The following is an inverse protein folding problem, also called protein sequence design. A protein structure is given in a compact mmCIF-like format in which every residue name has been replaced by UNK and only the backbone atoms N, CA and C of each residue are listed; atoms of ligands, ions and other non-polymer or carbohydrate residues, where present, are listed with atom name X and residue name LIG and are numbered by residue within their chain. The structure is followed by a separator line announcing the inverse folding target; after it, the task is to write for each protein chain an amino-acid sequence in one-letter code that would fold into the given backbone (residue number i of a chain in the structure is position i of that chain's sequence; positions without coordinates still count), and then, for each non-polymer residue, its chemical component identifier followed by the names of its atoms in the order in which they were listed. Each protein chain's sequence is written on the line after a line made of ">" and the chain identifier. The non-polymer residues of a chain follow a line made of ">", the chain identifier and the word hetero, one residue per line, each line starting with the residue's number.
data_IF_506696962352
#
_entry.id   IF_506696962352
#
_cell.length_a   1.000
_cell.length_b   1.000
_cell.length_c   1.000
_cell.angle_alpha   90.00
_cell.angle_beta   90.00
_cell.angle_gamma   90.00
#
_symmetry.space_group_name_H-M   'P 1'
#
loop_
_entity.id
_entity.type
_entity.pdbx_description
1 polymer ?
#
# COMPACT_ATOMS: atom_id res chain seq x y z
N UNK A 1 -0.07 -9.61 -16.96
CA UNK A 1 0.28 -10.94 -16.13
C UNK A 1 -0.53 -11.92 -15.76
N UNK A 2 -0.41 -13.08 -15.91
CA UNK A 2 -2.00 -13.93 -15.73
C UNK A 2 -1.33 -14.87 -14.30
N UNK A 3 -2.18 -14.94 -13.29
CA UNK A 3 -1.81 -15.71 -12.05
C UNK A 3 -2.94 -17.16 -12.08
N UNK A 4 -2.77 -17.73 -11.49
CA UNK A 4 -3.30 -19.09 -11.13
C UNK A 4 -3.21 -18.95 -9.33
N UNK A 5 -4.05 -19.54 -9.15
CA UNK A 5 -4.03 -20.31 -7.69
C UNK A 5 -4.35 -21.93 -7.66
N UNK A 6 -3.07 -22.57 -7.26
CA UNK A 6 -3.01 -24.04 -7.23
C UNK A 6 -2.99 -24.87 -5.76
N UNK A 7 -3.80 -25.46 -5.26
CA UNK A 7 -3.64 -26.50 -4.02
C UNK A 7 -4.99 -27.54 -4.34
N UNK A 8 -4.48 -28.34 -3.36
CA UNK A 8 -5.50 -29.33 -2.83
C UNK A 8 -6.40 -28.93 -1.28
N UNK A 9 -7.62 -29.13 -1.19
CA UNK A 9 -7.94 -29.38 0.23
C UNK A 9 -8.34 -30.81 0.98
N UNK A 10 -7.33 -31.27 0.43
CA UNK A 10 -6.59 -32.79 0.88
C UNK A 10 -4.86 -32.35 1.57
N UNK A 11 -5.02 -33.36 2.54
CA UNK A 11 -4.01 -32.86 3.51
C UNK A 11 -2.55 -33.06 2.36
N UNK A 12 -1.48 -32.37 2.44
CA UNK A 12 -0.14 -32.78 1.98
C UNK A 12 0.57 -34.11 2.56
N UNK A 13 1.01 -34.82 1.57
CA UNK A 13 1.84 -36.77 1.75
C UNK A 13 2.66 -36.20 3.20
N UNK A 14 3.74 -34.89 2.88
CA UNK A 14 4.56 -34.59 4.15
C UNK A 14 3.72 -33.55 4.68
N UNK A 15 3.40 -33.27 5.82
CA UNK A 15 3.57 -31.81 6.27
C UNK A 15 4.28 -31.07 6.39
N UNK A 16 4.18 -29.45 6.51
CA UNK A 16 5.44 -28.65 6.23
C UNK A 16 5.08 -28.05 7.88
N UNK A 17 6.70 -27.86 8.57
CA UNK A 17 6.68 -27.46 9.77
C UNK A 17 7.43 -25.96 9.39
N UNK A 18 6.93 -24.71 10.11
CA UNK A 18 6.83 -23.42 9.88
C UNK A 18 8.58 -23.13 10.72
N UNK A 19 9.23 -22.49 10.11
CA UNK A 19 11.03 -21.95 10.48
C UNK A 19 11.00 -21.61 11.81
N UNK A 20 9.94 -20.69 12.82
CA UNK A 20 9.99 -20.04 13.72
C UNK A 20 9.17 -20.39 14.74
N UNK A 21 7.91 -21.06 14.80
CA UNK A 21 7.22 -21.40 15.44
C UNK A 21 7.15 -23.40 15.79
N UNK A 22 7.89 -23.78 14.88
CA UNK A 22 7.96 -24.80 14.80
C UNK A 22 6.95 -25.93 14.63
N UNK A 23 5.56 -24.96 14.25
CA UNK A 23 4.45 -25.12 14.17
C UNK A 23 3.99 -26.29 12.59
N UNK A 24 3.12 -27.39 12.74
CA UNK A 24 2.83 -28.51 11.67
C UNK A 24 2.06 -27.81 10.77
N UNK A 25 1.21 -27.24 9.42
CA UNK A 25 0.61 -27.18 8.29
C UNK A 25 0.51 -28.65 7.31
N UNK A 26 -0.69 -29.24 7.71
CA UNK A 26 -1.25 -29.94 6.81
C UNK A 26 -1.60 -29.76 5.46
N UNK A 27 -1.64 -28.25 4.85
CA UNK A 27 -2.70 -27.85 3.69
C UNK A 27 -1.53 -26.51 3.15
N UNK A 28 -1.74 -26.57 1.73
CA UNK A 28 -1.09 -25.60 1.18
C UNK A 28 -1.33 -25.00 0.11
N UNK A 29 -1.68 -23.75 -0.39
CA UNK A 29 -1.96 -23.05 -1.67
C UNK A 29 -0.96 -22.46 -2.01
N UNK A 30 -0.93 -22.15 -3.54
CA UNK A 30 0.24 -21.88 -3.84
C UNK A 30 -0.37 -20.84 -4.47
N UNK A 31 0.07 -19.55 -4.86
CA UNK A 31 0.05 -18.70 -5.73
C UNK A 31 1.46 -18.68 -7.09
N UNK A 32 0.76 -18.66 -8.36
CA UNK A 32 1.89 -18.65 -9.28
C UNK A 32 1.45 -17.56 -10.44
N UNK A 33 2.64 -17.13 -10.83
CA UNK A 33 2.56 -16.28 -12.22
C UNK A 33 2.91 -17.11 -13.46
N UNK A 34 2.12 -17.16 -14.35
CA UNK A 34 2.03 -18.23 -15.38
C UNK A 34 3.16 -17.40 -16.54
N UNK A 35 3.99 -17.82 -17.07
CA UNK A 35 4.87 -17.28 -18.14
C UNK A 35 5.40 -18.60 -18.63
N UNK A 36 6.40 -18.54 -19.57
CA UNK A 36 7.25 -19.84 -20.18
C UNK A 36 7.80 -20.07 -19.10
N UNK A 37 8.64 -20.10 -17.72
CA UNK A 37 8.40 -20.82 -16.70
C UNK A 37 8.12 -19.93 -15.38
N UNK A 38 6.83 -20.57 -15.04
CA UNK A 38 6.38 -20.40 -14.33
C UNK A 38 6.77 -20.72 -13.04
N UNK A 39 6.30 -19.31 -11.84
CA UNK A 39 6.94 -18.89 -11.03
C UNK A 39 5.91 -18.78 -9.85
N UNK A 40 6.53 -19.82 -8.68
CA UNK A 40 5.44 -19.48 -7.31
C UNK A 40 5.82 -18.16 -6.55
N UNK A 41 5.09 -17.17 -6.47
CA UNK A 41 5.65 -15.80 -5.82
C UNK A 41 4.86 -16.09 -4.14
N UNK A 42 3.97 -16.41 -3.82
CA UNK A 42 3.08 -16.93 -2.98
C UNK A 42 2.79 -18.61 -2.49
N UNK A 43 3.39 -18.67 -1.27
CA UNK A 43 2.77 -19.72 -0.38
C UNK A 43 2.32 -19.59 0.64
N UNK A 44 0.79 -19.95 0.86
CA UNK A 44 -0.31 -19.98 1.88
C UNK A 44 -0.58 -20.90 2.41
N UNK A 45 -0.01 -21.74 4.44
CA UNK A 45 -0.05 -22.80 4.79
C UNK A 45 -1.22 -23.07 5.98
N UNK A 46 -2.04 -23.79 5.99
CA UNK A 46 -3.34 -23.84 6.58
C UNK A 46 -3.06 -25.06 7.87
N UNK A 47 -3.13 -24.98 8.94
CA UNK A 47 -2.83 -25.97 10.16
C UNK A 47 -4.26 -26.89 10.10
N UNK A 48 -5.16 -26.58 9.67
CA UNK A 48 -6.99 -27.40 9.51
C UNK A 48 -7.34 -27.42 8.16
N UNK A 49 -8.22 -28.20 7.53
CA UNK A 49 -9.19 -28.21 6.57
C UNK A 49 -10.14 -27.12 6.88
N UNK A 50 -10.61 -26.74 7.60
CA UNK A 50 -11.31 -25.65 7.74
C UNK A 50 -10.89 -24.16 7.31
N UNK A 51 -9.50 -24.31 7.36
CA UNK A 51 -8.97 -22.65 7.33
C UNK A 51 -8.33 -22.77 5.55
N UNK A 52 -8.40 -24.31 4.84
CA UNK A 52 -8.28 -24.01 3.49
C UNK A 52 -8.78 -23.24 2.64
N UNK A 53 -10.19 -22.80 2.57
CA UNK A 53 -10.96 -21.99 1.86
C UNK A 53 -10.31 -20.26 2.10
N UNK A 54 -9.89 -20.19 3.49
CA UNK A 54 -9.28 -18.89 3.47
C UNK A 54 -7.89 -18.50 3.07
N UNK A 55 -7.09 -19.92 3.03
CA UNK A 55 -6.20 -20.00 2.45
C UNK A 55 -6.01 -19.43 0.39
N UNK A 56 -7.22 -20.27 0.15
CA UNK A 56 -7.27 -20.00 -0.97
C UNK A 56 -7.92 -18.42 -1.52
N UNK A 57 -8.86 -17.49 -0.89
CA UNK A 57 -8.99 -16.46 -0.91
C UNK A 57 -8.00 -15.22 -0.63
N UNK A 58 -6.88 -16.08 0.45
CA UNK A 58 -5.96 -15.11 0.76
C UNK A 58 -4.43 -15.10 -0.72
N UNK A 59 -4.47 -16.11 -0.69
CA UNK A 59 -4.39 -16.33 -1.90
C UNK A 59 -4.06 -15.28 -3.09
N UNK A 60 -5.31 -15.46 -3.33
CA UNK A 60 -6.15 -14.45 -4.65
C UNK A 60 -5.93 -12.69 -4.24
N UNK A 61 -6.07 -12.79 -2.57
CA UNK A 61 -5.76 -11.03 -2.41
C UNK A 61 -4.15 -11.19 -2.52
N UNK A 62 -3.38 -11.79 -2.25
CA UNK A 62 -2.62 -11.10 -2.12
C UNK A 62 -1.53 -11.40 -3.44
N UNK A 63 -1.81 -12.28 -4.40
CA UNK A 63 -1.85 -11.98 -5.68
C UNK A 63 -2.51 -10.95 -6.72
N UNK A 64 -3.11 -10.05 -6.29
CA UNK A 64 -3.87 -8.91 -6.14
C UNK A 64 -3.24 -7.72 -5.98
N UNK A 65 -2.77 -7.81 -4.56
CA UNK A 65 -1.87 -6.95 -4.16
C UNK A 65 -0.40 -7.07 -5.07
N UNK A 66 0.12 -8.18 -4.88
CA UNK A 66 1.56 -7.93 -5.93
C UNK A 66 1.33 -7.29 -7.32
N UNK A 67 -0.07 -7.75 -8.33
CA UNK A 67 -0.42 -6.72 -9.64
C UNK A 67 -0.73 -5.62 -9.22
N UNK A 68 -1.05 -4.98 -8.38
CA UNK A 68 -1.38 -3.31 -7.94
C UNK A 68 0.05 -3.28 -7.64
N UNK A 69 1.17 -3.47 -7.10
CA UNK A 69 2.20 -3.21 -6.46
C UNK A 69 3.20 -2.85 -7.56
N UNK A 70 3.47 -4.02 -8.30
CA UNK A 70 4.15 -3.96 -9.56
C UNK A 70 3.67 -3.25 -11.18
N UNK A 71 2.12 -3.28 -11.55
CA UNK A 71 1.81 -2.09 -12.08
C UNK A 71 2.00 -0.77 -11.72
N UNK A 72 1.39 -0.65 -10.83
CA UNK A 72 1.02 0.83 -10.52
C UNK A 72 2.53 1.73 -9.34
N UNK A 73 3.02 0.67 -8.63
CA UNK A 73 4.49 1.45 -7.79
C UNK A 73 5.62 0.95 -8.39
N UNK A 74 5.48 -0.07 -9.13
CA UNK A 74 6.82 -0.93 -10.31
C UNK A 74 8.02 -1.19 -8.61
N UNK A 75 7.07 -2.21 -7.65
CA UNK A 75 7.37 -2.62 -6.74
C UNK A 75 7.26 -4.05 -7.18
N UNK A 76 8.54 -4.84 -6.83
CA UNK A 76 8.47 -6.47 -6.73
C UNK A 76 9.07 -7.37 -5.68
N UNK A 77 8.98 -8.45 -5.63
CA UNK A 77 8.96 -9.01 -4.54
C UNK A 77 10.80 -9.05 -4.49
N UNK A 78 10.95 -8.96 -3.16
CA UNK A 78 12.59 -9.18 -2.93
C UNK A 78 13.60 -10.36 -3.79
N UNK A 79 14.23 -10.01 -4.43
CA UNK A 79 14.82 -11.08 -5.25
C UNK A 79 15.95 -11.88 -4.26
N UNK A 80 16.22 -11.31 -2.70
CA UNK A 80 16.76 -12.12 -1.50
C UNK A 80 16.22 -13.74 -1.09
N UNK A 81 15.11 -13.92 -1.78
CA UNK A 81 14.14 -14.87 -1.31
C UNK A 81 13.53 -15.54 -2.35
N UNK A 82 14.08 -15.38 -3.38
CA UNK A 82 13.85 -15.67 -4.56
C UNK A 82 12.13 -15.47 -5.26
N UNK A 83 12.04 -14.00 -4.60
CA UNK A 83 10.58 -13.40 -4.77
C UNK A 83 9.33 -14.50 -4.09
N UNK A 84 9.61 -15.36 -3.00
CA UNK A 84 8.62 -16.18 -2.57
C UNK A 84 8.47 -15.38 -1.34
N UNK A 85 7.16 -15.53 -1.27
CA UNK A 85 6.13 -15.10 -0.11
C UNK A 85 5.58 -16.17 0.68
N UNK A 86 5.78 -16.33 1.96
CA UNK A 86 5.10 -17.53 3.04
C UNK A 86 3.91 -17.16 3.76
N UNK A 87 3.17 -17.48 3.86
CA UNK A 87 1.92 -17.25 4.83
C UNK A 87 1.16 -18.31 5.66
N UNK A 88 1.29 -18.08 7.22
CA UNK A 88 1.05 -19.54 7.57
C UNK A 88 0.13 -19.03 8.87
N UNK A 89 -1.12 -19.31 8.69
CA UNK A 89 -2.53 -19.26 9.04
C UNK A 89 -2.34 -20.10 10.20
N UNK A 90 -2.33 -19.96 11.57
CA UNK A 90 -2.22 -20.66 13.17
C UNK A 90 -3.51 -20.18 13.45
N UNK A 91 -3.92 -21.04 14.20
CA UNK A 91 -5.09 -21.53 15.14
C UNK A 91 -4.71 -21.09 16.92
N UNK A 92 -3.71 -20.88 17.21
CA UNK A 92 -3.08 -21.04 18.32
C UNK A 92 -1.92 -18.96 18.20
N UNK A 93 -2.16 -18.77 19.43
CA UNK A 93 -0.90 -17.22 19.66
C UNK A 93 -1.63 -16.09 19.91
N UNK A 94 -1.56 -15.06 19.94
CA UNK A 94 -2.47 -13.86 20.30
C UNK A 94 -2.63 -13.47 18.93
N UNK A 95 -4.03 -13.29 18.97
CA UNK A 95 -4.48 -12.26 17.95
C UNK A 95 -4.03 -11.49 17.02
N UNK A 96 -4.17 -11.37 15.89
CA UNK A 96 -3.19 -10.08 15.34
C UNK A 96 -2.24 -10.92 14.22
N UNK A 97 -1.60 -10.37 13.60
CA UNK A 97 -0.40 -10.73 12.36
C UNK A 97 0.98 -10.13 12.61
N UNK A 98 1.72 -11.02 11.78
CA UNK A 98 3.35 -9.99 12.13
C UNK A 98 4.32 -10.75 10.66
N UNK A 99 4.68 -9.76 10.15
CA UNK A 99 5.53 -10.10 8.94
C UNK A 99 6.96 -10.21 9.40
N UNK A 100 8.01 -11.08 9.58
CA UNK A 100 9.20 -11.57 9.23
C UNK A 100 9.63 -11.94 8.15
N UNK A 101 10.87 -11.17 7.48
CA UNK A 101 11.43 -11.66 6.51
C UNK A 101 10.92 -11.68 5.58
N UNK A 102 10.62 -13.41 4.92
CA UNK A 102 9.62 -13.50 3.60
C UNK A 102 8.22 -14.20 4.05
N UNK A 103 7.87 -14.32 5.55
CA UNK A 103 7.40 -14.68 6.39
C UNK A 103 6.70 -13.73 6.99
N UNK A 104 4.53 -14.03 6.76
CA UNK A 104 3.54 -13.54 7.51
C UNK A 104 2.68 -14.73 8.37
N UNK A 105 2.93 -14.34 9.40
CA UNK A 105 1.97 -15.27 10.26
C UNK A 105 0.72 -14.35 10.51
N UNK A 106 -0.44 -15.47 10.63
CA UNK A 106 -1.54 -14.71 11.16
C UNK A 106 -2.28 -15.70 12.48
N UNK A 107 -2.56 -15.09 13.67
CA UNK A 107 -2.69 -15.86 15.01
C UNK A 107 -4.03 -15.82 15.22
N UNK A 108 -4.44 -16.90 16.19
CA UNK A 108 -6.04 -16.71 16.40
C UNK A 108 -6.56 -17.05 15.40
N UNK A 109 -6.47 -17.76 14.03
CA UNK A 109 -7.46 -17.16 13.14
C UNK A 109 -8.54 -18.61 13.78
N UNK A 110 -9.94 -17.73 13.51
CA UNK A 110 -11.24 -18.88 13.51
C UNK A 110 -12.32 -18.10 12.40
N UNK A 111 -13.17 -19.27 12.38
CA UNK A 111 -13.92 -18.78 11.32
C UNK A 111 -14.91 -17.55 11.72
N UNK A 112 -15.20 -16.95 12.58
CA UNK A 112 -15.44 -15.54 13.14
C UNK A 112 -14.59 -14.50 12.81
N UNK A 113 -13.63 -14.44 12.25
CA UNK A 113 -13.05 -13.36 12.33
C UNK A 113 -13.88 -12.48 10.97
N UNK A 114 -14.30 -11.20 11.16
CA UNK A 114 -15.04 -10.56 9.90
C UNK A 114 -14.19 -10.30 8.47
N UNK A 115 -15.19 -10.66 7.59
CA UNK A 115 -14.28 -10.76 6.41
C UNK A 115 -13.41 -9.38 5.97
N UNK A 116 -13.72 -8.20 6.66
CA UNK A 116 -13.18 -6.73 6.19
C UNK A 116 -11.53 -6.65 6.98
N UNK A 117 -11.37 -7.61 8.78
CA UNK A 117 -9.73 -7.48 9.03
C UNK A 117 -9.08 -8.76 8.75
N UNK A 118 -9.72 -9.56 7.83
CA UNK A 118 -8.68 -10.28 6.94
C UNK A 118 -8.07 -9.28 6.20
N UNK A 119 -8.40 -8.91 5.34
CA UNK A 119 -8.32 -7.75 4.34
C UNK A 119 -7.43 -6.48 4.92
N UNK A 120 -7.86 -6.00 5.94
CA UNK A 120 -6.44 -5.02 6.48
C UNK A 120 -5.50 -5.48 6.80
N UNK A 121 -5.54 -6.45 7.54
CA UNK A 121 -4.08 -7.63 8.12
C UNK A 121 -3.46 -8.32 7.08
N UNK A 122 -3.89 -8.80 5.92
CA UNK A 122 -3.16 -9.28 4.83
C UNK A 122 -2.67 -7.75 4.28
N UNK A 123 -3.16 -7.16 4.34
CA UNK A 123 -2.84 -6.29 3.10
C UNK A 123 -1.67 -4.94 3.91
N UNK A 124 -1.89 -5.25 5.63
CA UNK A 124 -0.58 -4.24 6.24
C UNK A 124 0.28 -5.35 6.22
N UNK A 125 0.55 -6.65 6.89
CA UNK A 125 1.43 -7.60 6.64
C UNK A 125 2.49 -7.53 4.77
N UNK A 126 1.51 -7.42 4.16
CA UNK A 126 2.15 -7.72 3.04
C UNK A 126 2.39 -6.42 2.55
N UNK A 127 2.05 -5.15 2.84
CA UNK A 127 2.68 -3.84 3.16
C UNK A 127 4.14 -3.67 3.42
N UNK A 128 4.23 -4.24 4.77
CA UNK A 128 5.41 -4.42 5.62
C UNK A 128 6.87 -5.68 4.35
N UNK A 129 6.30 -6.41 3.39
CA UNK A 129 7.00 -7.09 2.76
C UNK A 129 7.06 -6.43 1.40
N UNK A 130 5.93 -5.67 1.03
CA UNK A 130 6.63 -4.59 -0.46
C UNK A 130 7.05 -3.48 -0.70
N UNK A 131 6.71 -2.59 0.68
CA UNK A 131 6.80 -1.78 0.30
C UNK A 131 8.18 -1.07 1.23
N UNK A 132 9.11 -0.05 0.61
CA UNK A 132 9.98 0.32 1.19
C UNK A 132 10.16 0.49 2.84
N UNK A 133 10.76 0.22 3.61
CA UNK A 133 10.58 0.87 4.88
C UNK A 133 10.73 2.11 5.21
N UNK A 134 9.48 2.60 5.91
CA UNK A 134 10.51 4.11 6.58
C UNK A 134 9.80 3.67 7.86
N UNK A 135 11.44 3.69 8.85
CA UNK A 135 11.50 3.56 9.88
C UNK A 135 11.50 5.35 10.78
N UNK A 136 11.11 4.90 11.98
CA UNK A 136 11.51 6.04 12.84
C UNK A 136 10.49 6.01 13.62
N UNK A 137 9.58 5.90 13.87
CA UNK A 137 8.66 5.90 14.90
C UNK A 137 8.83 5.23 16.20
N UNK A 138 8.09 5.41 17.00
CA UNK A 138 7.66 5.06 18.32
C UNK A 138 6.59 4.88 18.53
N UNK A 139 5.48 5.22 17.82
CA UNK A 139 4.01 5.21 17.80
C UNK A 139 3.15 5.38 16.31
N UNK A 140 2.24 4.56 15.49
CA UNK A 140 1.68 3.31 16.91
C UNK A 140 2.99 2.53 17.06
N UNK A 141 3.53 2.48 15.96
CA UNK A 141 4.75 1.60 15.49
C UNK A 141 6.04 1.94 14.86
N UNK A 142 7.13 0.87 15.33
CA UNK A 142 8.13 2.08 14.16
C UNK A 142 8.15 1.50 12.68
N UNK A 143 7.64 0.97 12.38
CA UNK A 143 7.81 0.89 10.42
C UNK A 143 6.32 1.28 10.11
N UNK A 144 6.19 2.84 9.24
CA UNK A 144 5.01 2.89 8.59
C UNK A 144 4.49 2.27 6.98
N UNK A 145 5.28 1.27 6.71
CA UNK A 145 5.00 0.60 5.51
C UNK A 145 3.62 -0.14 5.49
N UNK A 146 3.61 -0.82 6.45
CA UNK A 146 2.55 -1.59 7.17
C UNK A 146 1.35 -1.30 6.90
N UNK A 147 0.76 -0.05 7.72
CA UNK A 147 -0.37 1.07 7.29
C UNK A 147 -0.40 1.41 5.93
N UNK A 148 0.51 1.93 5.76
CA UNK A 148 0.97 2.73 4.45
C UNK A 148 0.05 1.47 3.04
N UNK A 149 0.43 0.35 3.23
CA UNK A 149 0.00 -0.61 2.86
C UNK A 149 -1.13 -1.17 2.89
N UNK A 150 -1.70 -1.25 3.72
CA UNK A 150 -3.24 -1.08 4.32
C UNK A 150 -4.00 -0.09 3.98
N UNK A 151 -3.52 1.09 4.22
CA UNK A 151 -4.34 2.06 3.10
C UNK A 151 -4.35 2.19 1.72
N UNK A 152 -3.08 1.72 1.13
CA UNK A 152 -3.32 1.77 -0.09
C UNK A 152 -3.66 0.86 -0.94
N UNK A 153 -3.53 -0.63 -0.44
CA UNK A 153 -3.80 -1.44 -1.24
C UNK A 153 -5.38 -1.86 -1.67
N UNK A 154 -5.85 -1.36 0.23
CA UNK A 154 -7.69 -1.15 0.23
C UNK A 154 -8.41 -0.21 -0.87
N UNK A 155 -7.37 1.14 -0.92
CA UNK A 155 -8.19 2.19 -1.86
C UNK A 155 -8.21 1.52 -3.24
N UNK A 156 -7.19 0.66 -3.71
CA UNK A 156 -7.18 0.46 -5.10
C UNK A 156 -8.05 -1.02 -5.07
N UNK A 157 -7.64 -1.85 -4.30
CA UNK A 157 -8.84 -2.66 -4.56
C UNK A 157 -10.33 -2.38 -4.67
N UNK A 158 -10.73 -1.37 -3.30
CA UNK A 158 -11.81 -0.71 -3.33
C UNK A 158 -12.30 -0.16 -5.13
N UNK A 159 -11.45 0.64 -5.65
CA UNK A 159 -11.49 0.95 -7.06
C UNK A 159 -11.46 0.09 -7.83
N UNK A 160 -10.98 -0.74 -7.83
CA UNK A 160 -11.40 -2.14 -9.12
C UNK A 160 -12.98 -3.00 -8.60
N UNK A 161 -12.98 -3.19 -7.37
CA UNK A 161 -14.27 -3.76 -7.44
C UNK A 161 -15.29 -2.71 -7.73
N UNK A 162 -15.14 -1.41 -7.65
CA UNK A 162 -16.30 -0.48 -8.11
C UNK A 162 -16.21 -0.76 -9.96
N UNK A 163 -15.10 -0.75 -10.62
CA UNK A 163 -14.97 -0.77 -11.97
C UNK A 163 -15.32 -2.23 -12.61
N UNK A 164 -15.14 -3.42 -11.62
CA UNK A 164 -15.17 -4.64 -11.67
C UNK A 164 -16.25 -5.29 -11.28
N UNK A 165 -17.31 -5.73 -12.47
CA UNK A 165 -18.58 -6.95 -12.20
C UNK A 165 -17.75 -8.06 -13.06
N UNK A 166 -18.11 -9.72 -11.93
CA UNK A 166 -18.55 -9.29 -10.87
C UNK A 166 -17.24 -10.67 -9.89
N UNK A 167 -16.23 -10.62 -10.29
CA UNK A 167 -14.98 -11.34 -9.61
C UNK A 167 -14.36 -10.72 -8.17
N UNK A 168 -14.97 -10.26 -7.47
CA UNK A 168 -14.63 -9.98 -5.86
C UNK A 168 -14.25 -10.81 -4.57
N UNK A 169 -13.72 -12.07 -5.30
CA UNK A 169 -13.53 -13.46 -4.66
C UNK A 169 -12.18 -12.84 -3.67
N UNK A 170 -11.34 -12.18 -4.38
CA UNK A 170 -9.74 -11.16 -3.70
C UNK A 170 -10.32 -10.43 -2.72
N UNK A 171 -11.87 -9.89 -2.45
CA UNK A 171 -12.34 -9.48 -1.18
C UNK A 171 -12.00 -10.07 0.27
N UNK A 172 -12.08 -11.60 0.52
CA UNK A 172 -12.01 -12.35 1.07
C UNK A 172 -13.02 -12.35 1.78
N UNK A 173 -14.19 -11.93 1.50
CA UNK A 173 -15.91 -12.03 1.44
C UNK A 173 -16.44 -10.57 2.02
N UNK A 174 -15.10 -9.38 2.22
CA UNK A 174 -15.95 -8.16 2.81
C UNK A 174 -16.34 -7.64 1.28
N UNK A 175 -17.34 -6.67 2.01
CA UNK A 175 -18.40 -5.74 1.21
C UNK A 175 -17.62 -4.72 0.97
N UNK A 176 -18.02 -4.00 -0.30
CA UNK A 176 -17.70 -3.14 -1.21
C UNK A 176 -17.74 -1.99 -0.18
N UNK A 177 -19.09 -2.06 0.07
CA UNK A 177 -19.32 -1.11 1.46
C UNK A 177 -18.85 -0.71 2.90
N UNK A 178 -18.02 -1.59 3.26
CA UNK A 178 -17.18 -1.75 4.16
C UNK A 178 -15.82 -1.35 3.98
N UNK A 179 -15.04 -1.37 2.63
CA UNK A 179 -13.90 -1.35 2.37
C UNK A 179 -14.14 0.75 2.45
N UNK A 180 -15.31 0.77 1.50
CA UNK A 180 -15.72 2.39 1.47
C UNK A 180 -16.19 3.07 2.69
N UNK A 181 -16.16 2.38 3.69
CA UNK A 181 -16.44 2.94 4.98
C UNK A 181 -14.93 2.99 6.05
N UNK A 182 -13.85 1.98 5.80
CA UNK A 182 -12.97 2.24 5.80
C UNK A 182 -12.15 3.06 5.44
N UNK A 183 -12.32 3.27 4.64
CA UNK A 183 -11.53 4.52 3.41
C UNK A 183 -12.13 6.05 3.85
N UNK A 184 -13.44 5.73 4.00
CA UNK A 184 -13.89 7.36 4.90
C UNK A 184 -12.90 7.92 6.04
N UNK A 185 -12.72 6.67 6.89
CA UNK A 185 -12.08 6.92 7.84
C UNK A 185 -10.77 6.97 7.96
N UNK A 186 -10.01 6.63 7.44
CA UNK A 186 -8.44 5.89 7.28
C UNK A 186 -7.98 6.56 6.55
N UNK A 187 -8.56 7.37 5.25
CA UNK A 187 -7.70 8.06 4.05
C UNK A 187 -7.80 8.95 3.64
N UNK A 188 -9.68 9.09 3.62
CA UNK A 188 -10.00 10.29 3.24
C UNK A 188 -10.04 11.70 3.94
N UNK A 189 -9.39 11.60 5.48
CA UNK A 189 -9.04 12.33 6.53
C UNK A 189 -7.46 13.20 5.86
N UNK A 190 -6.49 12.44 5.90
CA UNK A 190 -5.15 12.41 5.71
C UNK A 190 -5.13 12.83 4.49
N UNK A 191 -5.57 12.64 3.13
CA UNK A 191 -5.23 13.06 1.54
C UNK A 191 -6.02 14.60 2.07
N UNK A 192 -6.96 14.89 2.55
CA UNK A 192 -7.81 16.22 2.69
C UNK A 192 -7.08 16.89 3.63
N UNK A 193 -5.98 16.59 4.65
CA UNK A 193 -6.02 17.60 5.87
C UNK A 193 -4.44 17.76 4.52
N UNK A 194 -4.14 17.38 3.68
CA UNK A 194 -2.31 17.54 3.48
C UNK A 194 -3.06 18.79 2.33
N UNK A 195 -4.06 18.04 1.50
CA UNK A 195 -5.03 19.09 0.75
C UNK A 195 -5.04 20.67 1.20
N UNK A 196 -5.78 20.81 2.13
CA UNK A 196 -5.85 21.92 3.10
C UNK A 196 -4.62 22.60 3.67
N UNK A 197 -3.93 22.31 4.54
CA UNK A 197 -3.13 22.43 4.84
C UNK A 197 -1.51 22.90 4.34
N UNK A 198 -1.41 21.82 3.47
CA UNK A 198 0.23 21.33 3.16
C UNK A 198 0.57 20.48 4.30
N UNK A 199 2.51 20.39 3.79
CA UNK A 199 2.98 19.46 5.15
C UNK A 199 3.27 20.10 6.05
N UNK A 200 3.27 19.63 7.08
CA UNK A 200 2.82 20.28 8.90
C UNK A 200 4.65 20.11 9.18
N UNK A 201 5.83 20.66 8.89
CA UNK A 201 6.96 20.59 9.50
C UNK A 201 7.61 20.20 10.90
N UNK A 202 6.44 20.68 11.94
CA UNK A 202 6.36 20.28 13.15
C UNK A 202 5.55 19.12 13.69
N UNK A 203 4.60 18.33 13.07
CA UNK A 203 4.07 17.28 13.01
C UNK A 203 5.14 16.03 12.40
N UNK A 204 5.90 16.66 11.34
CA UNK A 204 6.51 15.52 10.58
C UNK A 204 7.94 15.42 11.36
N UNK A 205 8.06 15.89 12.14
CA UNK A 205 9.59 16.22 12.54
C UNK A 205 9.55 14.91 13.77
N UNK A 206 8.22 14.63 14.58
CA UNK A 206 7.57 14.04 15.66
C UNK A 206 8.20 12.73 15.34
N UNK A 207 8.69 11.67 16.42
CA UNK A 207 8.77 10.32 15.96
C UNK A 207 7.68 9.64 16.55
N UNK A 208 6.56 10.54 17.69
CA UNK A 208 5.41 9.86 17.68
C UNK A 208 4.01 9.75 16.46
N UNK A 209 2.83 9.23 17.07
CA UNK A 209 1.76 9.30 16.14
C UNK A 209 1.88 10.49 15.22
N UNK A 210 1.61 11.45 15.90
CA UNK A 210 1.51 13.05 14.98
C UNK A 210 2.72 12.74 13.49
N UNK A 211 3.36 12.41 13.33
CA UNK A 211 4.79 12.67 12.61
C UNK A 211 4.28 11.40 11.79
N UNK A 212 3.65 10.08 12.22
CA UNK A 212 3.91 8.93 11.22
C UNK A 212 2.35 8.81 10.88
N UNK A 213 1.43 9.61 11.60
CA UNK A 213 0.80 10.22 10.58
C UNK A 213 0.71 11.28 9.69
N UNK A 214 1.88 11.78 9.43
CA UNK A 214 2.06 12.98 8.75
C UNK A 214 2.47 12.67 7.44
N UNK A 215 3.68 11.58 7.94
CA UNK A 215 3.86 10.48 6.53
C UNK A 215 3.27 9.99 5.95
N UNK A 216 2.05 9.45 6.56
CA UNK A 216 1.02 8.74 6.33
C UNK A 216 0.45 9.30 5.04
N UNK A 217 -0.16 10.57 5.74
CA UNK A 217 -0.69 11.62 4.92
C UNK A 217 0.03 12.03 3.39
N UNK A 218 1.47 12.36 3.79
CA UNK A 218 1.75 13.28 2.24
C UNK A 218 2.39 11.62 1.70
N UNK A 219 2.30 10.10 1.74
CA UNK A 219 2.36 9.45 0.89
C UNK A 219 1.19 8.68 -0.02
N UNK A 220 -0.24 9.10 0.79
CA UNK A 220 -1.72 8.49 0.17
C UNK A 220 -1.60 9.69 -0.92
N UNK A 221 -1.50 11.44 0.00
CA UNK A 221 -1.51 12.29 -0.73
C UNK A 221 -0.89 12.17 -2.43
N UNK A 222 0.25 12.09 -2.05
CA UNK A 222 0.99 11.80 -3.37
C UNK A 222 0.83 10.56 -4.50
N UNK A 223 0.19 9.94 -3.87
CA UNK A 223 -0.96 9.02 -4.74
C UNK A 223 -2.08 9.41 -4.59
N UNK A 224 -2.78 9.88 -4.49
CA UNK A 224 -4.12 10.61 -4.95
C UNK A 224 -4.02 11.65 -5.76
N UNK A 225 -2.95 12.76 -5.73
CA UNK A 225 -2.75 13.78 -6.22
C UNK A 225 -2.28 13.53 -7.46
N UNK A 226 -0.46 13.21 -7.43
CA UNK A 226 -0.17 12.69 -9.04
C UNK A 226 -0.35 11.32 -9.36
N UNK A 227 -1.09 10.84 -8.85
CA UNK A 227 -0.98 8.99 -8.85
C UNK A 227 -0.14 7.79 -8.40
N UNK A 228 -0.47 6.79 -9.02
CA UNK A 228 0.42 5.67 -8.10
C UNK A 228 2.00 5.49 -8.61
N UNK A 229 2.11 6.09 -9.75
CA UNK A 229 3.65 6.05 -10.55
C UNK A 229 4.59 6.79 -9.67
N UNK A 230 3.45 8.06 -9.59
CA UNK A 230 4.69 9.07 -8.70
C UNK A 230 5.00 8.59 -7.34
N UNK A 231 4.63 7.53 -6.40
CA UNK A 231 4.22 7.21 -4.83
C UNK A 231 5.07 6.44 -5.08
N UNK A 232 5.23 5.25 -6.22
CA UNK A 232 6.15 4.40 -6.29
C UNK A 232 7.51 4.90 -7.00
N UNK A 233 7.99 5.67 -7.59
CA UNK A 233 8.93 6.73 -7.78
C UNK A 233 9.53 7.40 -6.91
N UNK A 234 8.83 7.97 -6.10
CA UNK A 234 9.63 8.44 -4.39
C UNK A 234 9.97 7.53 -3.56
N UNK A 235 9.08 6.32 -3.72
CA UNK A 235 9.84 4.85 -2.78
C UNK A 235 10.91 4.65 -3.55
N UNK A 236 11.42 4.49 -4.66
CA UNK A 236 11.94 4.34 -5.34
C UNK A 236 13.86 5.09 -5.18
N UNK A 237 13.05 6.03 -5.63
CA UNK A 237 14.23 7.56 -5.44
C UNK A 237 14.98 8.00 -3.48
N UNK A 238 13.82 7.64 -2.78
CA UNK A 238 14.07 7.64 -1.13
C UNK A 238 16.04 7.70 -0.88
N UNK A 239 15.64 5.87 -1.25
CA UNK A 239 17.42 5.68 -0.75
C UNK A 239 17.74 5.49 0.43
N UNK A 240 16.64 5.34 1.38
CA UNK A 240 16.88 5.18 2.92
C UNK A 240 15.26 5.04 3.11
N UNK A 241 15.87 5.25 4.94
CA UNK A 241 14.74 4.77 5.17
C UNK A 241 13.05 5.47 6.73
N UNK A 242 14.49 6.99 6.19
CA UNK A 242 13.78 8.30 7.20
C UNK A 242 12.57 9.04 6.58
N UNK A 243 11.80 9.18 7.30
CA UNK A 243 10.80 10.17 6.18
C UNK A 243 11.66 11.16 5.13
N UNK A 244 12.33 12.10 6.04
CA UNK A 244 13.43 12.89 4.98
C UNK A 244 13.70 12.23 3.84
N UNK A 245 14.20 10.81 4.06
CA UNK A 245 14.38 9.75 2.82
C UNK A 245 13.43 10.43 2.02
N UNK A 246 12.03 9.78 2.50
CA UNK A 246 11.27 9.69 1.54
C UNK A 246 10.77 10.86 1.13
N UNK A 247 10.44 12.21 1.59
CA UNK A 247 10.27 13.77 1.30
C UNK A 247 11.62 14.19 -0.38
N UNK A 248 12.74 13.50 0.21
CA UNK A 248 13.47 13.94 -1.18
C UNK A 248 13.09 12.91 -2.27
N UNK A 249 13.06 12.08 -1.77
CA UNK A 249 12.37 10.55 -3.46
C UNK A 249 11.01 11.42 -3.79
N UNK A 250 9.90 11.84 -3.15
CA UNK A 250 9.19 12.75 -3.52
C UNK A 250 9.36 13.80 -4.48
N UNK A 251 10.36 14.67 -3.88
CA UNK A 251 10.94 15.76 -4.95
C UNK A 251 11.69 15.36 -6.13
N UNK A 252 12.14 14.51 -6.21
CA UNK A 252 12.35 13.95 -6.84
C UNK A 252 11.92 13.06 -8.07
N UNK A 253 11.35 12.13 -7.78
CA UNK A 253 9.70 11.54 -8.50
C UNK A 253 8.84 12.90 -8.89
N UNK A 254 9.10 13.79 -8.91
CA UNK A 254 7.83 14.83 -9.09
C UNK A 254 8.90 15.64 -10.06
N UNK A 255 9.90 16.21 -10.28
CA UNK A 255 10.71 16.78 -10.92
C UNK A 255 11.16 15.96 -12.56
N UNK A 256 10.82 15.13 -11.86
CA UNK A 256 11.92 13.68 -13.01
C UNK A 256 11.14 14.32 -14.46
N UNK A 257 9.69 13.96 -14.52
CA UNK A 257 9.27 14.64 -15.80
C UNK A 257 8.86 15.69 -16.35
N UNK A 258 9.29 16.27 -17.36
CA UNK A 258 9.02 17.45 -17.92
C UNK A 258 7.39 18.12 -17.25
N UNK A 259 6.21 17.13 -17.65
CA UNK A 259 4.88 17.59 -17.23
C UNK A 259 4.47 16.54 -15.68
N UNK A 260 3.96 17.69 -15.50
CA UNK A 260 2.87 16.83 -14.24
C UNK A 260 1.37 17.59 -14.30
N UNK A 261 0.59 16.27 -14.02
CA UNK A 261 -0.64 16.21 -13.85
C UNK A 261 -0.98 15.60 -12.72
N UNK A 262 -1.47 16.83 -12.54
CA UNK A 262 -2.37 16.80 -10.34
C UNK A 262 -3.66 16.90 -10.53
N UNK A 263 -4.08 15.77 -9.49
CA UNK A 263 -5.99 15.67 -9.56
C UNK A 263 -6.33 15.55 -7.65
N UNK A 264 -6.02 17.09 -7.24
CA UNK A 264 -6.60 17.64 -6.01
C UNK A 264 -7.98 17.17 -5.82
N UNK A 265 -7.94 17.00 -4.23
CA UNK A 265 -9.61 16.08 -3.72
C UNK A 265 -10.47 17.85 -3.95
N UNK A 266 -10.08 18.92 -4.06
CA UNK A 266 -11.23 20.45 -4.49
C UNK A 266 -10.36 21.03 -4.96
N UNK A 267 -10.89 22.54 -5.30
CA UNK A 267 -10.45 23.33 -5.60
C UNK A 267 -10.20 24.48 -4.43
N UNK A 268 -8.75 24.96 -4.71
CA UNK A 268 -8.42 26.18 -3.84
C UNK A 268 -7.39 24.96 -2.62
N UNK A 269 -7.19 23.75 -3.03
CA UNK A 269 -6.02 22.60 -2.05
C UNK A 269 -4.97 23.38 -2.41
N UNK A 270 -4.24 22.87 -1.59
CA UNK A 270 -2.30 23.29 -1.56
C UNK A 270 -2.06 21.80 -2.70
N UNK A 271 -1.07 22.57 -3.57
CA UNK A 271 -0.61 21.63 -4.71
C UNK A 271 1.31 21.59 -3.82
N UNK A 272 1.76 20.82 -3.90
CA UNK A 272 3.25 20.19 -3.92
C UNK A 272 3.66 20.63 -5.12
N UNK A 273 4.82 21.12 -5.37
CA UNK A 273 5.32 21.71 -6.49
C UNK A 273 6.91 21.64 -6.06
N UNK A 274 7.87 20.80 -5.81
CA UNK A 274 9.44 20.91 -6.03
C UNK A 274 10.30 22.07 -6.31
N UNK A 275 10.67 22.82 -6.05
CA UNK A 275 11.50 23.96 -6.34
C UNK A 275 10.36 25.15 -6.59
N UNK A 276 9.65 25.20 -6.23
CA UNK A 276 8.15 26.26 -5.93
C UNK A 276 7.77 26.51 -7.23
N UNK A 277 6.79 27.33 -7.06
CA UNK A 277 5.98 27.90 -8.26
C UNK A 277 6.75 28.41 -9.60
N UNK A 278 7.89 29.05 -9.35
CA UNK A 278 8.89 29.67 -10.02
C UNK A 278 9.12 29.07 -11.41
N UNK A 279 9.32 27.56 -11.07
CA UNK A 279 9.83 26.59 -11.72
C UNK A 279 9.21 26.15 -12.60
N UNK A 280 7.47 26.15 -12.42
CA UNK A 280 6.29 25.46 -12.96
C UNK A 280 5.79 26.62 -14.06
N UNK A 281 4.88 25.83 -15.03
CA UNK A 281 4.24 27.00 -15.72
C UNK A 281 2.61 26.21 -15.59
N UNK A 282 1.88 26.86 -15.41
CA UNK A 282 0.43 26.63 -15.98
C UNK A 282 0.44 25.86 -17.15
N UNK A 283 0.03 24.62 -17.71
CA UNK A 283 -0.33 24.27 -19.01
C UNK A 283 -1.74 24.05 -19.18
N UNK A 284 -2.39 23.53 -18.56
CA UNK A 284 -4.48 23.38 -18.63
C UNK A 284 -4.35 23.12 -16.90
N UNK A 285 -5.69 23.90 -16.86
CA UNK A 285 -6.40 25.16 -17.50
C UNK A 285 -5.78 26.05 -17.41
N UNK A 286 -5.88 27.33 -18.54
CA UNK A 286 -4.98 28.35 -18.88
C UNK A 286 -5.43 29.20 -17.76
N UNK A 287 -6.85 29.09 -17.31
CA UNK A 287 -7.09 30.19 -16.22
C UNK A 287 -6.33 29.63 -14.74
N UNK A 288 -6.07 28.28 -14.69
CA UNK A 288 -5.84 28.38 -13.36
C UNK A 288 -4.82 28.97 -13.00
N UNK A 289 -4.46 29.43 -11.30
CA UNK A 289 -3.90 30.24 -10.81
C UNK A 289 -3.03 29.42 -9.70
N UNK A 290 -1.71 29.81 -9.22
CA UNK A 290 -0.28 28.64 -8.33
C UNK A 290 -0.73 30.07 -7.79
N UNK A 291 -1.11 30.41 -5.93
CA UNK A 291 -0.55 31.30 -5.09
C UNK A 291 0.45 30.62 -4.42
N UNK A 292 1.61 31.05 -4.33
CA UNK A 292 2.49 30.29 -3.82
C UNK A 292 2.50 30.54 -2.07
N UNK A 293 2.45 29.57 -1.53
CA UNK A 293 2.75 29.67 0.31
C UNK A 293 4.03 30.42 0.67
N UNK A 294 3.81 31.48 1.22
CA UNK A 294 5.15 32.07 1.67
C UNK A 294 6.09 31.39 2.85
N UNK A 295 5.49 30.92 3.47
CA UNK A 295 6.05 30.01 5.03
C UNK A 295 6.65 28.62 3.93
N UNK A 296 6.31 28.22 3.07
CA UNK A 296 6.55 26.96 2.46
C UNK A 296 6.91 27.00 0.67
N UNK A 297 7.79 27.49 0.66
CA UNK A 297 8.20 27.87 -0.84
C UNK A 297 7.62 26.67 -2.23
N UNK A 298 7.72 25.12 -1.56
CA UNK A 298 7.39 24.05 -2.50
C UNK A 298 5.72 24.21 -2.08
N UNK A 299 4.63 24.72 -1.71
CA UNK A 299 3.71 24.37 -2.16
C UNK A 299 2.60 25.76 -2.25
N UNK A 300 1.78 25.43 -3.04
CA UNK A 300 1.15 26.58 -3.26
C UNK A 300 -0.41 26.01 -3.72
N UNK A 301 -1.32 27.01 -3.00
CA UNK A 301 -2.93 26.86 -3.57
C UNK A 301 -3.18 26.85 -5.02
N UNK A 302 -3.91 26.10 -5.36
CA UNK A 302 -4.05 25.92 -6.98
C UNK A 302 -5.79 26.40 -7.27
N UNK A 303 -6.25 27.51 -7.97
CA UNK A 303 -7.56 27.59 -8.00
C UNK A 303 -8.54 26.69 -8.42
N UNK A 304 -8.19 25.67 -8.88
CA UNK A 304 -8.72 24.39 -9.71
C UNK A 304 -8.32 22.93 -9.09
N UNK A 305 -9.46 22.19 -9.42
CA UNK A 305 -8.94 20.38 -9.01
C UNK A 305 -8.28 19.97 -9.85
N UNK A 306 -7.73 20.19 -10.99
CA UNK A 306 -7.20 19.86 -12.11
C UNK A 306 -5.87 20.62 -13.02
N UNK A 307 -5.05 19.90 -12.64
CA UNK A 307 -4.13 20.90 -13.39
C UNK A 307 -2.77 19.74 -14.24
N UNK A 308 -2.82 20.50 -15.21
CA UNK A 308 -1.12 20.22 -15.67
C UNK A 308 -0.50 21.25 -15.45
N UNK A 309 1.25 21.06 -15.07
CA UNK A 309 2.13 22.01 -15.35
C UNK A 309 3.57 21.71 -15.75
N UNK A 310 3.66 22.31 -16.36
CA UNK A 310 5.32 21.86 -17.01
C UNK A 310 6.37 22.74 -16.35
N UNK A 311 7.24 21.57 -16.26
CA UNK A 311 8.75 22.23 -16.02
C UNK A 311 9.27 23.53 -16.67
N UNK A 312 10.04 24.63 -15.84
CA UNK A 312 10.84 25.63 -17.06
C UNK A 312 12.18 25.54 -17.09
#
# INVERSE_FOLDING_TARGET
>A
MRYRVVGSPEPLPAPVEDPLHKAVFAYRVQGVLDGDAPTTLIEIYAQRQTLYPYAERACRLLLQCHRLAHSQLGLDHPLRYDRLLRVFLMTEGKAGAEQQQNLIYLYDLSERIPPHEWVRELTHEYGHWIIPPINSYTEPEPWANGDLGERWFIHKLFEQAKQARPEIDFLMGASVGALEAYLRRAVAPLVERVAREGLNLRRWRSRRRDGYEEYLALALYIDQVYGSPRLGRAMLCAGGIEPDDFLRGARESLTEPETLQAQLPFPNAYLFLPEGVRRWRVVEPRQATLTPDPKRPEWARCSVAQIRVRLR
#
